data_IF_303827827821
#
_entry.id   IF_303827827821
#
_cell.length_a   1.000
_cell.length_b   1.000
_cell.length_c   1.000
_cell.angle_alpha   90.00
_cell.angle_beta   90.00
_cell.angle_gamma   90.00
#
_symmetry.space_group_name_H-M   'P 1'
#
loop_
_entity.id
_entity.type
_entity.pdbx_description
1 polymer ?
#
# COMPACT_ATOMS: atom_id res chain seq x y z
N UNK A 1 25.19 -28.35 18.61
CA UNK A 1 24.89 -27.13 19.27
C UNK A 1 23.93 -26.59 18.17
N UNK A 2 22.61 -26.38 18.38
CA UNK A 2 21.32 -25.57 18.41
C UNK A 2 21.59 -24.40 18.60
N UNK A 3 21.63 -23.40 17.87
CA UNK A 3 21.36 -22.06 18.37
C UNK A 3 19.61 -21.70 18.49
N UNK A 4 19.80 -21.33 19.85
CA UNK A 4 18.14 -21.25 20.22
C UNK A 4 17.39 -20.42 19.11
N UNK A 5 16.38 -20.25 18.15
CA UNK A 5 15.84 -19.13 17.36
C UNK A 5 15.04 -18.85 18.50
N UNK A 6 15.31 -17.14 18.84
CA UNK A 6 14.54 -16.74 19.70
C UNK A 6 13.14 -16.08 18.70
N UNK A 7 12.17 -17.17 18.98
CA UNK A 7 11.08 -16.92 18.19
C UNK A 7 10.33 -15.73 18.85
N UNK A 8 10.70 -14.63 18.40
CA UNK A 8 9.96 -13.27 18.68
C UNK A 8 9.02 -13.11 18.21
N UNK A 9 7.67 -13.58 18.53
CA UNK A 9 6.68 -13.43 17.59
C UNK A 9 6.04 -11.94 18.32
N UNK A 10 5.95 -11.17 16.82
CA UNK A 10 5.86 -10.18 16.63
C UNK A 10 4.17 -9.59 16.64
N UNK A 11 3.18 -8.42 17.05
CA UNK A 11 2.14 -8.74 16.83
C UNK A 11 1.54 -7.32 17.44
N UNK A 12 0.18 -7.13 17.61
CA UNK A 12 -0.69 -5.78 17.92
C UNK A 12 -0.05 -4.75 18.78
N UNK A 13 0.69 -5.83 20.13
CA UNK A 13 0.99 -5.21 21.19
C UNK A 13 2.69 -5.00 21.03
N UNK A 14 3.21 -5.12 20.27
CA UNK A 14 4.68 -5.27 19.83
C UNK A 14 4.94 -3.92 19.37
N UNK A 15 5.85 -3.14 20.40
CA UNK A 15 6.57 -1.78 20.30
C UNK A 15 7.67 -1.12 19.01
N UNK A 16 7.58 0.26 18.79
CA UNK A 16 8.79 0.43 18.15
C UNK A 16 10.33 -0.50 17.72
N UNK A 17 10.47 -0.53 19.65
CA UNK A 17 11.81 -1.18 19.59
C UNK A 17 12.13 -2.52 19.28
N UNK A 18 11.09 -3.74 19.58
CA UNK A 18 10.95 -4.70 19.37
C UNK A 18 10.91 -5.11 17.82
N UNK A 19 10.45 -4.27 17.07
CA UNK A 19 10.53 -4.11 15.49
C UNK A 19 12.01 -4.22 15.42
N UNK A 20 12.85 -3.28 16.14
CA UNK A 20 14.02 -2.79 15.31
C UNK A 20 14.70 -4.06 15.58
N UNK A 21 14.75 -4.75 16.82
CA UNK A 21 15.55 -5.84 17.34
C UNK A 21 15.16 -7.08 16.31
N UNK A 22 14.01 -7.00 16.31
CA UNK A 22 13.58 -8.25 14.96
C UNK A 22 14.16 -8.45 14.11
N UNK A 23 13.91 -7.10 13.55
CA UNK A 23 14.94 -6.51 12.17
C UNK A 23 16.22 -6.40 11.93
N UNK A 24 16.79 -6.10 13.06
CA UNK A 24 18.28 -6.65 13.11
C UNK A 24 18.72 -7.76 13.44
N UNK A 25 18.07 -8.49 14.12
CA UNK A 25 18.28 -9.86 13.80
C UNK A 25 18.14 -10.79 12.63
N UNK A 26 17.21 -10.05 11.93
CA UNK A 26 17.48 -10.36 10.08
C UNK A 26 18.39 -9.92 9.40
N UNK A 27 19.19 -8.63 9.88
CA UNK A 27 20.49 -8.28 9.56
C UNK A 27 19.83 -7.11 8.93
N UNK A 28 18.48 -6.51 9.31
CA UNK A 28 18.33 -5.28 8.10
C UNK A 28 18.88 -4.02 8.97
N UNK A 29 19.45 -3.34 8.85
CA UNK A 29 20.01 -2.14 9.29
C UNK A 29 19.09 -1.11 8.60
N UNK A 30 18.14 0.02 9.65
CA UNK A 30 17.36 1.31 9.14
C UNK A 30 17.57 2.38 10.11
N UNK A 31 17.50 3.53 9.33
CA UNK A 31 17.60 4.70 9.99
C UNK A 31 16.25 5.14 10.82
N UNK A 32 16.27 5.87 11.62
CA UNK A 32 15.11 6.45 12.42
C UNK A 32 13.95 6.69 11.98
N UNK A 33 14.41 7.11 10.66
CA UNK A 33 12.78 7.54 9.66
C UNK A 33 12.60 6.39 9.27
N UNK A 34 13.23 5.73 8.61
CA UNK A 34 12.88 4.09 7.60
C UNK A 34 12.41 3.36 8.73
N UNK A 35 12.70 3.10 10.11
CA UNK A 35 12.28 2.51 11.32
C UNK A 35 10.75 2.71 11.14
N UNK A 36 10.13 3.79 11.54
CA UNK A 36 8.78 4.84 11.07
C UNK A 36 7.93 4.06 10.73
N UNK A 37 8.56 4.62 8.94
CA UNK A 37 7.85 4.14 8.12
C UNK A 37 7.37 2.68 8.39
N UNK A 38 8.56 2.02 8.39
CA UNK A 38 8.13 0.02 8.78
C UNK A 38 7.12 0.06 9.13
N UNK A 39 7.64 0.78 10.81
CA UNK A 39 6.47 0.71 11.62
C UNK A 39 5.37 1.28 12.06
N UNK A 40 4.75 1.97 11.21
CA UNK A 40 3.18 2.77 10.78
C UNK A 40 2.78 1.29 9.63
N UNK A 41 3.46 0.76 8.51
CA UNK A 41 2.97 -0.26 8.23
C UNK A 41 3.06 -1.36 9.04
N UNK A 42 3.58 -1.73 10.01
CA UNK A 42 3.70 -3.04 10.70
C UNK A 42 2.38 -2.98 11.92
N UNK A 43 1.92 -1.88 12.04
CA UNK A 43 0.68 -1.55 12.96
C UNK A 43 -0.39 -1.72 12.35
N UNK A 44 -0.30 -1.34 11.11
CA UNK A 44 -1.68 -1.59 10.12
C UNK A 44 -1.80 -2.95 9.70
N UNK A 45 -0.38 -3.64 9.27
CA UNK A 45 -0.31 -5.31 9.35
C UNK A 45 -0.72 -6.03 10.85
N UNK A 46 -0.26 -5.56 11.57
CA UNK A 46 -0.94 -6.36 12.86
C UNK A 46 -1.97 -6.12 13.37
N UNK A 47 -3.10 -5.23 13.42
CA UNK A 47 -4.68 -4.82 13.40
C UNK A 47 -5.22 -5.92 12.25
N UNK A 48 -4.77 -5.90 11.01
CA UNK A 48 -5.50 -7.36 10.32
C UNK A 48 -4.83 -8.94 10.63
N UNK A 49 -3.72 -9.12 10.89
CA UNK A 49 -2.76 -9.87 10.73
C UNK A 49 -2.92 -10.21 12.04
N UNK A 50 -3.24 -11.80 12.68
CA UNK A 50 -2.79 -12.30 14.21
C UNK A 50 -1.18 -12.23 14.51
N UNK A 51 -0.90 -13.39 13.44
CA UNK A 51 0.80 -13.87 13.54
C UNK A 51 1.56 -13.27 12.72
N UNK A 52 2.19 -11.91 12.87
CA UNK A 52 3.73 -11.75 12.29
C UNK A 52 4.67 -12.65 11.70
N UNK A 53 4.98 -12.80 10.52
CA UNK A 53 6.30 -13.62 10.46
C UNK A 53 7.64 -13.02 9.96
N UNK A 54 8.95 -13.63 9.77
CA UNK A 54 9.56 -12.99 9.09
C UNK A 54 9.42 -12.45 8.12
N UNK A 55 9.07 -13.29 6.95
CA UNK A 55 8.44 -12.94 5.49
C UNK A 55 7.48 -11.87 5.51
N UNK A 56 6.97 -11.57 6.35
CA UNK A 56 5.82 -10.50 6.40
C UNK A 56 6.60 -9.10 6.65
N UNK A 57 7.74 -9.17 7.65
CA UNK A 57 9.02 -8.35 8.00
C UNK A 57 9.73 -7.45 6.83
N UNK A 58 10.36 -8.85 6.21
CA UNK A 58 10.71 -8.85 5.07
C UNK A 58 10.03 -7.49 3.78
N UNK A 59 8.94 -8.58 3.60
CA UNK A 59 8.21 -7.54 2.65
C UNK A 59 7.85 -6.20 3.13
N UNK A 60 7.78 -5.64 4.51
CA UNK A 60 7.86 -4.22 5.26
C UNK A 60 8.86 -3.73 4.64
N UNK A 61 9.99 -4.49 4.85
CA UNK A 61 11.40 -3.58 4.54
C UNK A 61 11.61 -3.24 3.36
N UNK A 62 11.40 -4.13 2.41
CA UNK A 62 12.10 -4.50 0.84
C UNK A 62 11.18 -3.20 0.39
N UNK A 63 10.06 -3.08 0.18
CA UNK A 63 9.11 -2.10 -0.12
C UNK A 63 8.74 -0.51 0.98
N UNK A 64 10.19 0.03 1.83
CA UNK A 64 10.14 0.84 2.46
C UNK A 64 10.57 1.74 1.20
N UNK A 65 11.44 1.95 0.56
CA UNK A 65 11.45 3.11 -0.68
C UNK A 65 9.83 3.52 -1.20
N UNK A 66 8.92 3.24 -0.71
CA UNK A 66 7.82 3.63 -1.35
C UNK A 66 6.82 4.82 -0.07
N UNK A 67 7.43 5.94 -0.44
CA UNK A 67 6.84 7.17 -0.09
C UNK A 67 7.10 7.60 0.88
N UNK A 68 8.13 8.20 1.86
CA UNK A 68 7.94 8.25 3.84
C UNK A 68 6.95 9.46 4.08
N UNK A 69 6.73 10.34 2.81
CA UNK A 69 5.60 11.18 3.19
C UNK A 69 4.78 11.10 1.58
N UNK A 70 4.04 10.58 1.74
CA UNK A 70 2.98 10.66 0.22
C UNK A 70 2.12 11.96 0.42
N UNK A 71 2.37 12.35 -0.64
CA UNK A 71 1.24 13.94 -1.10
C UNK A 71 -0.26 13.12 -0.72
N UNK A 72 -0.76 11.89 -1.36
CA UNK A 72 -1.93 11.58 -0.88
C UNK A 72 -1.78 10.35 -0.26
N UNK A 73 -2.86 10.11 0.55
CA UNK A 73 -2.94 8.45 1.29
C UNK A 73 -4.56 7.67 1.20
N UNK A 74 -4.79 6.66 0.72
CA UNK A 74 -5.64 5.82 1.11
C UNK A 74 -5.99 5.76 2.65
N UNK A 75 -6.82 6.12 3.03
CA UNK A 75 -7.33 6.44 4.75
C UNK A 75 -8.29 4.68 4.59
N UNK A 76 -10.05 5.05 3.75
CA UNK A 76 -10.61 3.95 3.99
C UNK A 76 -11.31 3.69 2.04
N UNK A 77 -11.88 2.60 1.91
CA UNK A 77 -12.72 1.85 0.09
C UNK A 77 -13.89 1.29 1.30
N UNK A 78 -14.60 0.85 0.43
CA UNK A 78 -16.43 -0.17 0.14
C UNK A 78 -16.13 0.05 -1.26
N UNK A 79 -16.29 -1.41 -1.65
CA UNK A 79 -16.77 -1.36 -3.04
C UNK A 79 -17.48 -2.47 -3.20
N UNK A 80 -18.33 -2.14 -4.05
CA UNK A 80 -19.95 -3.43 -4.70
C UNK A 80 -19.25 -3.72 -5.43
N UNK A 81 -19.46 -4.90 -5.77
CA UNK A 81 -19.57 -6.06 -6.85
C UNK A 81 -20.35 -7.12 -7.05
N UNK A 82 -20.42 -6.96 -8.43
CA UNK A 82 -21.12 -8.61 -8.68
C UNK A 82 -22.41 -8.62 -10.03
N UNK A 83 -22.30 -9.87 -10.42
CA UNK A 83 -22.80 -9.54 -11.96
C UNK A 83 -24.29 -9.08 -11.87
N UNK A 84 -25.17 -8.50 -11.01
CA UNK A 84 -26.55 -8.12 -11.19
C UNK A 84 -26.84 -6.80 -10.69
N UNK A 85 -25.57 -6.21 -10.15
CA UNK A 85 -25.69 -4.64 -9.39
C UNK A 85 -24.41 -3.94 -10.12
N UNK A 86 -24.30 -2.55 -10.22
CA UNK A 86 -23.43 -1.70 -11.22
C UNK A 86 -21.89 -2.08 -10.31
N UNK A 87 -20.69 -2.39 -10.22
CA UNK A 87 -19.72 -2.22 -9.90
C UNK A 87 -19.33 -0.85 -9.34
N UNK A 88 -19.32 -0.41 -8.14
CA UNK A 88 -19.19 0.65 -7.44
C UNK A 88 -18.25 0.57 -6.88
N UNK A 89 -17.30 1.66 -6.10
CA UNK A 89 -16.53 2.15 -5.20
C UNK A 89 -16.56 3.36 -4.60
N UNK A 90 -16.69 3.57 -3.42
CA UNK A 90 -16.04 4.62 -2.54
C UNK A 90 -14.80 4.65 -2.13
N UNK A 91 -14.59 5.74 -2.28
CA UNK A 91 -12.50 6.07 -2.00
C UNK A 91 -12.79 7.29 -0.94
N UNK A 92 -11.77 7.13 0.09
CA UNK A 92 -11.37 7.79 1.27
C UNK A 92 -10.10 8.35 0.88
N UNK A 93 -9.31 9.11 0.41
CA UNK A 93 -8.53 10.08 0.37
C UNK A 93 -7.81 11.11 1.36
N UNK A 94 -6.41 11.01 2.02
CA UNK A 94 -6.20 12.37 2.52
C UNK A 94 -4.86 12.97 2.04
N UNK A 95 -5.08 13.88 1.68
CA UNK A 95 -4.16 15.00 0.86
C UNK A 95 -3.77 16.06 1.53
N UNK A 96 -2.67 16.63 2.41
CA UNK A 96 -2.34 17.66 2.88
C UNK A 96 -3.46 18.03 3.53
N UNK A 97 -3.21 17.12 4.49
CA UNK A 97 -4.14 17.20 5.59
C UNK A 97 -5.84 16.81 5.56
N UNK A 98 -6.21 17.11 4.34
CA UNK A 98 -7.64 17.58 4.04
C UNK A 98 -8.15 16.13 3.83
N UNK A 99 -9.37 15.39 4.29
CA UNK A 99 -9.79 14.14 2.99
C UNK A 99 -10.93 14.88 2.28
N UNK A 100 -10.91 14.09 1.51
CA UNK A 100 -11.53 13.76 0.18
C UNK A 100 -12.59 12.69 -0.12
N UNK A 101 -13.81 12.40 -0.64
CA UNK A 101 -14.54 11.17 -0.53
C UNK A 101 -15.16 11.53 -2.05
N UNK A 102 -15.35 9.90 -2.83
CA UNK A 102 -15.74 10.35 -4.01
C UNK A 102 -16.36 8.50 -4.18
N UNK A 103 -17.19 8.57 -5.18
CA UNK A 103 -17.79 7.34 -5.33
C UNK A 103 -18.03 7.34 -7.25
N UNK A 104 -17.69 6.26 -7.68
CA UNK A 104 -17.74 6.23 -8.87
C UNK A 104 -18.10 4.53 -9.42
N UNK A 105 -18.48 4.62 -10.88
CA UNK A 105 -19.05 3.51 -11.05
C UNK A 105 -18.02 2.77 -12.50
N UNK A 106 -17.50 1.80 -12.40
CA UNK A 106 -16.57 1.22 -13.18
C UNK A 106 -16.91 -0.10 -14.11
N UNK A 107 -16.40 -0.61 -14.93
CA UNK A 107 -16.27 -2.10 -15.66
C UNK A 107 -16.31 -3.16 -15.02
N UNK A 108 -15.79 -2.93 -13.34
CA UNK A 108 -14.89 -3.65 -12.69
C UNK A 108 -14.66 -2.85 -11.16
N UNK A 109 -14.37 -3.34 -10.31
CA UNK A 109 -14.25 -2.98 -8.59
C UNK A 109 -13.49 -2.37 -8.72
N UNK A 110 -11.51 -2.56 -9.46
CA UNK A 110 -10.83 -1.50 -9.83
C UNK A 110 -10.35 -0.48 -9.98
N UNK A 111 -11.73 -0.59 -11.42
CA UNK A 111 -11.67 0.77 -12.69
C UNK A 111 -12.42 1.29 -11.93
N UNK A 112 -13.94 1.04 -11.10
CA UNK A 112 -14.51 1.78 -10.32
C UNK A 112 -14.08 2.80 -9.34
N UNK A 113 -12.58 2.01 -8.65
CA UNK A 113 -11.99 3.11 -7.61
C UNK A 113 -10.71 3.56 -8.18
N UNK A 114 -10.26 3.38 -9.00
CA UNK A 114 -9.86 4.08 -10.21
C UNK A 114 -10.18 5.25 -10.68
N UNK A 115 -11.34 5.09 -11.23
CA UNK A 115 -11.89 6.55 -11.50
C UNK A 115 -12.73 7.71 -10.52
N UNK A 116 -12.83 6.70 -9.10
CA UNK A 116 -13.03 7.83 -8.25
C UNK A 116 -11.80 8.40 -7.50
N UNK A 117 -10.65 7.79 -7.52
CA UNK A 117 -9.26 8.69 -7.14
C UNK A 117 -8.99 9.46 -8.25
N UNK A 118 -9.03 9.20 -9.52
CA UNK A 118 -8.95 10.57 -10.61
C UNK A 118 -9.90 11.42 -10.44
N UNK A 119 -11.29 11.65 -10.07
CA UNK A 119 -12.10 12.41 -9.98
C UNK A 119 -11.72 13.19 -8.70
N UNK A 120 -11.57 12.86 -7.29
CA UNK A 120 -10.73 13.68 -6.45
C UNK A 120 -9.62 13.90 -6.57
N UNK A 121 -8.52 13.99 -7.66
CA UNK A 121 -7.53 14.97 -7.59
C UNK A 121 -7.39 15.39 -9.16
N UNK A 122 -8.26 15.45 -9.99
CA UNK A 122 -8.68 16.26 -10.90
C UNK A 122 -7.49 15.48 -11.75
N UNK A 123 -7.60 14.76 -12.62
CA UNK A 123 -5.97 13.97 -13.09
C UNK A 123 -6.79 13.02 -14.08
N UNK A 124 -6.48 12.74 -14.77
CA UNK A 124 -6.52 11.50 -16.28
C UNK A 124 -5.33 10.62 -15.90
N UNK A 125 -4.99 10.04 -14.89
CA UNK A 125 -4.19 9.18 -15.12
C UNK A 125 -4.57 7.78 -15.59
N UNK A 126 -4.08 7.04 -16.30
CA UNK A 126 -4.25 5.29 -17.07
C UNK A 126 -3.55 4.19 -16.68
N UNK A 127 -4.76 3.76 -16.21
CA UNK A 127 -3.54 2.30 -16.03
C UNK A 127 -2.86 1.66 -17.41
N UNK A 128 -1.13 1.14 -17.31
CA UNK A 128 -0.64 0.84 -18.44
C UNK A 128 -0.66 -0.84 -18.17
N UNK A 129 -0.25 -1.12 -16.86
CA UNK A 129 -0.40 -2.60 -16.60
C UNK A 129 -0.55 -2.90 -15.37
N UNK A 130 -0.92 -4.28 -14.54
CA UNK A 130 -1.32 -4.43 -13.01
C UNK A 130 -1.26 -5.66 -12.83
N UNK A 131 -0.08 -5.96 -12.04
CA UNK A 131 0.02 -7.26 -11.52
C UNK A 131 0.01 -7.36 -10.22
N UNK A 132 -0.80 -9.29 -9.52
CA UNK A 132 -0.73 -9.39 -8.14
C UNK A 132 0.13 -10.54 -7.71
N UNK A 133 0.80 -10.13 -7.03
CA UNK A 133 1.65 -11.83 -6.18
C UNK A 133 1.34 -11.42 -4.75
N UNK A 134 1.38 -12.82 -4.66
CA UNK A 134 1.58 -13.23 -3.22
C UNK A 134 2.69 -13.29 -2.93
N UNK A 135 3.07 -12.35 -1.62
CA UNK A 135 4.73 -12.42 -0.92
C UNK A 135 5.04 -13.05 0.48
N UNK A 136 3.89 -13.61 1.17
CA UNK A 136 3.60 -14.52 2.01
C UNK A 136 2.86 -15.71 1.65
N UNK A 137 2.97 -16.69 2.41
CA UNK A 137 1.70 -18.01 1.96
C UNK A 137 0.92 -17.83 2.94
N UNK A 138 -0.08 -18.80 3.00
CA UNK A 138 -1.04 -19.03 3.69
C UNK A 138 -2.58 -18.15 3.47
N UNK A 139 -3.52 -18.48 4.52
CA UNK A 139 -5.23 -17.86 4.10
C UNK A 139 -5.09 -16.28 4.61
N UNK A 140 -3.91 -15.75 5.57
CA UNK A 140 -4.45 -14.43 5.69
C UNK A 140 -2.55 -13.74 4.82
N UNK A 141 -2.05 -14.25 3.64
CA UNK A 141 -1.16 -14.10 3.02
C UNK A 141 -1.02 -12.41 2.74
N UNK A 142 0.28 -11.73 2.15
CA UNK A 142 -0.05 -10.67 2.06
C UNK A 142 0.15 -10.53 0.77
N UNK A 143 -0.43 -9.81 -0.51
CA UNK A 143 -0.78 -9.68 -1.48
C UNK A 143 -0.08 -8.14 -1.96
N UNK A 144 0.79 -8.53 -2.87
CA UNK A 144 2.29 -7.13 -3.79
C UNK A 144 0.43 -7.02 -4.97
N UNK A 145 0.07 -5.77 -5.12
CA UNK A 145 -0.14 -5.18 -6.02
C UNK A 145 0.55 -4.08 -6.66
N UNK A 146 1.14 -4.37 -8.28
CA UNK A 146 2.28 -3.37 -9.10
C UNK A 146 1.34 -2.94 -9.89
N UNK A 147 1.38 -1.20 -9.86
CA UNK A 147 0.97 -0.72 -11.70
C UNK A 147 1.71 -0.03 -12.15
N UNK A 148 1.44 0.34 -12.83
CA UNK A 148 2.21 1.01 -14.23
C UNK A 148 0.89 1.49 -14.73
N UNK A 149 1.53 3.54 -14.22
CA UNK A 149 0.21 4.35 -14.39
C UNK A 149 0.98 5.42 -15.33
N UNK A 150 0.23 6.22 -16.19
CA UNK A 150 0.91 7.12 -17.14
C UNK A 150 -0.13 8.46 -17.01
N UNK A 151 0.25 9.39 -16.90
CA UNK A 151 -0.22 11.11 -16.56
C UNK A 151 -0.28 11.62 -17.86
N UNK A 152 -0.65 10.95 -19.25
CA UNK A 152 -1.14 11.30 -20.57
C UNK A 152 0.08 11.99 -21.22
N UNK A 153 1.21 12.51 -20.36
CA UNK A 153 2.66 13.37 -20.93
C UNK A 153 3.53 12.07 -21.68
N UNK A 154 3.10 10.76 -21.66
CA UNK A 154 4.24 9.84 -21.95
C UNK A 154 5.10 9.48 -20.74
N UNK A 155 5.07 10.02 -19.68
CA UNK A 155 5.67 9.54 -18.99
C UNK A 155 4.96 8.23 -17.96
N UNK A 156 5.96 6.82 -17.71
CA UNK A 156 5.24 6.03 -17.00
C UNK A 156 5.47 6.07 -15.78
N UNK A 157 5.03 5.79 -14.60
CA UNK A 157 5.50 5.19 -12.89
C UNK A 157 4.72 4.53 -12.37
N UNK A 158 5.92 3.52 -11.86
CA UNK A 158 5.65 2.41 -11.02
C UNK A 158 4.65 2.68 -9.87
N UNK A 159 3.98 2.24 -9.21
CA UNK A 159 3.57 2.52 -7.83
C UNK A 159 2.85 0.62 -7.35
N UNK A 160 3.47 1.03 -6.01
CA UNK A 160 3.17 -0.84 -5.47
C UNK A 160 2.18 -0.72 -3.68
N UNK A 161 1.53 -1.58 -3.66
CA UNK A 161 0.91 -1.69 -2.69
C UNK A 161 0.80 -3.07 -1.98
N UNK A 162 0.68 -3.20 -0.58
CA UNK A 162 0.38 -4.43 0.24
C UNK A 162 -0.46 -4.47 1.05
N UNK A 163 -1.45 -5.07 1.24
CA UNK A 163 -1.82 -5.86 2.06
C UNK A 163 -2.49 -7.07 2.36
N UNK A 164 -3.25 -7.53 2.86
CA UNK A 164 -4.42 -8.96 2.93
C UNK A 164 -5.52 -8.67 2.05
N UNK A 165 -5.94 -7.65 1.94
CA UNK A 165 -6.87 -7.50 1.37
C UNK A 165 -6.27 -7.03 -0.31
N UNK A 166 -6.56 -7.52 -1.48
CA UNK A 166 -6.04 -7.42 -2.47
C UNK A 166 -6.85 -6.41 -3.27
N UNK A 167 -7.59 -5.93 -2.55
CA UNK A 167 -8.75 -4.66 -3.56
C UNK A 167 -7.70 -3.13 -2.78
N UNK A 168 -7.47 -3.45 -1.60
CA UNK A 168 -6.79 -2.17 -0.75
C UNK A 168 -5.33 -2.33 -1.25
N UNK A 169 -4.76 -3.49 -1.40
CA UNK A 169 -3.21 -3.33 -2.20
C UNK A 169 -3.12 -2.52 -3.62
N UNK A 170 -4.36 -2.63 -3.97
CA UNK A 170 -4.37 -2.35 -5.60
C UNK A 170 -5.05 -0.94 -5.73
N UNK A 171 -5.72 -0.23 -4.63
CA UNK A 171 -5.74 0.95 -4.65
C UNK A 171 -4.47 1.74 -3.75
N UNK A 172 -3.75 0.94 -3.34
CA UNK A 172 -2.47 1.50 -2.57
C UNK A 172 -1.61 1.71 -3.22
N UNK A 173 -1.66 0.76 -4.46
CA UNK A 173 -0.80 0.69 -5.68
C UNK A 173 -0.98 2.00 -6.58
N UNK A 174 -2.00 2.15 -7.10
CA UNK A 174 -2.62 3.01 -8.06
C UNK A 174 -2.14 4.70 -6.74
N UNK A 175 -2.88 4.82 -5.30
CA UNK A 175 -2.37 6.06 -5.47
C UNK A 175 -0.87 5.97 -5.18
N UNK A 176 -0.63 5.94 -4.78
CA UNK A 176 1.41 5.42 -4.88
C UNK A 176 1.70 5.68 -5.98
N UNK A 177 1.44 5.27 -7.17
CA UNK A 177 1.81 5.84 -8.83
C UNK A 177 1.71 7.02 -8.69
N UNK A 178 0.40 7.50 -8.13
CA UNK A 178 -0.04 8.97 -8.34
C UNK A 178 0.29 10.05 -7.80
N UNK A 179 1.30 9.59 -6.42
CA UNK A 179 2.41 10.25 -5.59
C UNK A 179 3.20 10.86 -6.54
N UNK A 180 4.13 9.45 -7.32
CA UNK A 180 5.07 9.49 -8.01
C UNK A 180 4.99 10.82 -9.14
N UNK A 181 3.93 10.92 -9.88
CA UNK A 181 3.24 11.76 -11.15
C UNK A 181 3.22 13.30 -10.22
N UNK A 182 2.75 13.55 -9.30
CA UNK A 182 2.59 14.45 -8.40
C UNK A 182 4.27 15.22 -8.12
N UNK A 183 4.91 13.99 -7.21
CA UNK A 183 6.30 14.59 -7.17
C UNK A 183 6.69 14.76 -8.01
N UNK A 184 6.97 14.24 -9.76
CA UNK A 184 7.53 14.77 -11.13
C UNK A 184 7.02 15.80 -11.04
N UNK A 185 5.83 16.04 -11.04
CA UNK A 185 5.10 17.53 -11.89
C UNK A 185 5.58 18.93 -10.80
N UNK A 186 6.26 18.72 -9.62
CA UNK A 186 6.10 19.75 -8.51
C UNK A 186 7.70 20.01 -9.17
N UNK A 187 8.55 19.04 -9.60
CA UNK A 187 9.97 19.57 -9.69
C UNK A 187 10.25 19.77 -11.16
N UNK A 188 9.18 20.53 -12.04
CA UNK A 188 9.07 21.33 -13.31
C UNK A 188 9.48 22.58 -13.15
N UNK A 189 9.01 23.26 -12.48
CA UNK A 189 8.75 24.77 -11.99
C UNK A 189 10.03 25.80 -11.56
#
# INVERSE_FOLDING_TARGET
VGIPQNTMVLGKHSGKHALREKLESMGYELTDEELESVFSRFKVMADKKKNITGSDLEALVLHRRNNINPTCRLVSHVVNAGDSIPNTSFVRLKRDGKVMEEVAIGSGPLDAAFKAVNRMLDMDVRLESFSLNAVTDGEDAIGEAVVKVNDGGGESYTGTGLSTDILEASIRAYVNGINKIIEAGTGRD
#
